data_IF_718309977691
#
_entry.id   IF_718309977691
#
_cell.length_a   1.000
_cell.length_b   1.000
_cell.length_c   1.000
_cell.angle_alpha   90.00
_cell.angle_beta   90.00
_cell.angle_gamma   90.00
#
_symmetry.space_group_name_H-M   'P 1'
#
loop_
_entity.id
_entity.type
_entity.pdbx_description
1 polymer ?
#
# COMPACT_ATOMS: atom_id res chain seq x y z
N UNK A 1 -21.57 -43.76 21.42
CA UNK A 1 -20.03 -42.83 21.35
C UNK A 1 -20.38 -42.22 19.72
N UNK A 2 -20.24 -41.19 19.35
CA UNK A 2 -20.98 -40.81 18.31
C UNK A 2 -19.68 -39.48 18.15
N UNK A 3 -19.36 -39.93 16.74
CA UNK A 3 -18.13 -39.07 16.04
C UNK A 3 -18.25 -37.96 15.48
N UNK A 4 -18.31 -36.86 15.99
CA UNK A 4 -18.53 -35.31 15.89
C UNK A 4 -17.33 -35.67 14.40
N UNK A 5 -17.84 -35.33 13.12
CA UNK A 5 -16.87 -35.09 12.20
C UNK A 5 -16.81 -32.68 12.13
N UNK A 6 -15.81 -32.89 12.10
CA UNK A 6 -14.83 -31.10 11.91
C UNK A 6 -15.27 -31.27 10.73
N UNK A 7 -15.96 -30.22 10.13
CA UNK A 7 -16.46 -29.38 8.98
C UNK A 7 -15.38 -28.63 8.46
N UNK A 8 -14.43 -28.62 7.37
CA UNK A 8 -13.60 -27.95 7.67
C UNK A 8 -14.02 -26.85 6.73
N UNK A 9 -14.71 -25.71 7.28
CA UNK A 9 -15.29 -24.83 6.26
C UNK A 9 -14.19 -23.75 5.55
N UNK A 10 -14.12 -24.59 4.28
CA UNK A 10 -13.57 -23.77 3.04
C UNK A 10 -14.36 -22.19 3.45
N UNK A 11 -13.86 -20.94 4.00
CA UNK A 11 -13.99 -19.84 3.75
C UNK A 11 -13.78 -19.62 2.40
N UNK A 12 -14.38 -19.45 1.47
CA UNK A 12 -14.36 -18.77 0.91
C UNK A 12 -14.58 -17.24 1.04
N UNK A 13 -13.06 -16.57 1.01
CA UNK A 13 -12.65 -15.09 1.42
C UNK A 13 -13.27 -14.81 0.09
N UNK A 14 -14.81 -13.73 0.05
CA UNK A 14 -15.37 -13.10 -0.59
C UNK A 14 -13.93 -12.45 -0.62
N UNK A 15 -12.91 -11.96 -2.15
CA UNK A 15 -11.89 -11.10 -2.29
C UNK A 15 -12.89 -9.39 -2.53
N UNK A 16 -12.51 -8.87 -1.19
CA UNK A 16 -13.42 -7.28 -1.22
C UNK A 16 -12.05 -6.59 -2.35
N UNK A 17 -12.62 -6.21 -3.06
CA UNK A 17 -12.39 -5.64 -4.26
C UNK A 17 -11.61 -4.17 -4.27
N UNK A 18 -10.53 -4.35 -3.00
CA UNK A 18 -9.76 -3.28 -2.57
C UNK A 18 -8.80 -3.77 -2.49
N UNK A 19 -8.32 -4.78 -3.07
CA UNK A 19 -6.68 -5.26 -3.10
C UNK A 19 -5.66 -3.92 -3.17
N UNK A 20 -4.37 -3.69 -2.17
CA UNK A 20 -3.59 -3.05 -2.42
C UNK A 20 -2.59 -2.88 -3.96
N UNK A 21 -2.40 -4.02 -3.89
CA UNK A 21 -1.95 -4.22 -5.54
C UNK A 21 -2.94 -4.90 -6.10
N UNK A 22 -2.69 -5.17 -7.65
CA UNK A 22 -3.68 -5.13 -8.78
C UNK A 22 -2.63 -6.87 -9.03
N UNK A 23 -3.60 -7.74 -9.13
CA UNK A 23 -3.27 -9.44 -9.12
C UNK A 23 -3.23 -9.90 -10.34
N UNK A 24 -2.54 -9.24 -11.50
CA UNK A 24 -2.09 -9.48 -12.35
C UNK A 24 -1.47 -8.18 -13.17
N UNK A 25 -0.27 -8.36 -13.20
CA UNK A 25 0.43 -6.90 -14.62
C UNK A 25 0.83 -7.33 -15.43
N UNK A 26 -0.08 -6.95 -16.86
CA UNK A 26 0.02 -7.43 -18.03
C UNK A 26 0.74 -6.54 -19.02
N UNK A 27 0.60 -5.19 -18.31
CA UNK A 27 1.02 -4.00 -19.57
C UNK A 27 1.65 -3.09 -18.56
N UNK A 28 2.43 -2.26 -19.26
CA UNK A 28 3.36 -1.08 -18.26
C UNK A 28 2.67 -0.39 -17.11
N UNK A 29 1.43 -0.10 -18.24
CA UNK A 29 0.16 1.14 -16.85
C UNK A 29 -0.14 0.47 -15.50
N UNK A 30 0.03 -1.04 -15.54
CA UNK A 30 -0.20 -1.67 -14.31
C UNK A 30 0.60 -1.61 -13.90
N UNK A 31 2.21 -2.01 -14.31
CA UNK A 31 3.28 -2.19 -13.40
C UNK A 31 3.91 -0.66 -12.78
N UNK A 32 3.07 0.39 -13.46
CA UNK A 32 3.40 1.85 -12.81
C UNK A 32 2.56 2.15 -11.84
N UNK A 33 1.60 1.68 -11.68
CA UNK A 33 0.03 1.72 -10.80
C UNK A 33 1.09 0.86 -9.48
N UNK A 34 1.86 -0.72 -9.93
CA UNK A 34 1.94 -0.92 -8.57
C UNK A 34 3.47 -0.60 -8.25
N UNK A 35 3.96 0.39 -8.47
CA UNK A 35 5.17 0.93 -8.25
C UNK A 35 5.31 2.12 -7.78
N UNK A 36 3.95 2.66 -7.88
CA UNK A 36 3.43 3.83 -7.27
C UNK A 36 2.96 3.34 -6.12
N UNK A 37 1.90 2.41 -5.87
CA UNK A 37 1.40 2.08 -4.69
C UNK A 37 2.48 1.21 -3.63
N UNK A 38 3.15 0.57 -4.24
CA UNK A 38 4.75 -0.10 -2.97
C UNK A 38 5.04 1.01 -2.59
N UNK A 39 6.04 2.42 -3.47
CA UNK A 39 6.46 3.34 -2.91
C UNK A 39 6.01 3.57 -1.91
N UNK A 40 4.84 4.44 -1.86
CA UNK A 40 3.60 5.16 -0.73
C UNK A 40 3.49 3.94 0.37
N UNK A 41 3.34 3.33 -0.04
CA UNK A 41 3.43 1.47 0.77
C UNK A 41 4.76 1.42 2.01
N UNK A 42 5.58 1.89 1.00
CA UNK A 42 6.86 1.52 1.93
C UNK A 42 7.34 2.92 3.08
N UNK A 43 6.53 3.91 2.29
CA UNK A 43 7.20 5.34 2.64
C UNK A 43 6.31 5.70 4.03
N UNK A 44 4.86 4.81 3.66
CA UNK A 44 4.14 4.84 5.12
C UNK A 44 4.62 3.78 5.92
N UNK A 45 5.33 2.88 5.90
CA UNK A 45 5.63 1.43 6.82
C UNK A 45 6.91 2.39 7.33
N UNK A 46 7.77 2.58 6.92
CA UNK A 46 8.94 3.58 7.39
C UNK A 46 8.61 4.76 8.88
N UNK A 47 7.38 5.60 7.91
CA UNK A 47 7.19 6.74 8.90
C UNK A 47 6.23 6.24 10.28
N UNK A 48 5.75 5.00 9.84
CA UNK A 48 4.76 4.54 10.92
C UNK A 48 5.64 4.00 12.43
N UNK A 49 6.93 2.68 11.59
CA UNK A 49 7.54 1.82 12.24
C UNK A 49 8.49 3.46 13.11
N UNK A 50 8.85 4.20 12.50
CA UNK A 50 9.80 5.34 13.12
C UNK A 50 9.24 6.36 13.99
N UNK A 51 7.32 5.93 14.49
CA UNK A 51 6.57 6.80 14.97
C UNK A 51 6.53 8.71 14.79
N UNK A 52 7.21 8.59 13.07
CA UNK A 52 7.28 10.36 12.83
C UNK A 52 5.79 11.07 13.04
N UNK A 53 4.67 10.59 12.94
CA UNK A 53 3.23 10.92 12.87
C UNK A 53 2.46 10.35 14.13
N UNK A 54 1.52 10.56 14.37
CA UNK A 54 0.53 9.83 14.94
C UNK A 54 -0.77 8.99 14.47
N UNK A 55 -1.30 8.35 15.57
CA UNK A 55 -1.82 7.24 14.50
C UNK A 55 -2.94 7.84 14.16
N UNK A 56 -3.42 9.02 14.47
CA UNK A 56 -4.59 9.54 13.38
C UNK A 56 -3.62 9.84 11.92
N UNK A 57 -2.91 10.32 11.64
CA UNK A 57 -2.20 10.34 10.41
C UNK A 57 -2.08 8.88 10.04
N UNK A 58 -2.42 8.20 9.68
CA UNK A 58 -2.30 7.08 9.40
C UNK A 58 -4.00 6.16 9.42
N UNK A 59 -4.27 4.86 8.11
CA UNK A 59 -5.14 4.41 8.32
C UNK A 59 -5.06 2.82 8.16
N UNK A 60 -5.39 2.01 8.88
CA UNK A 60 -5.21 0.81 8.43
C UNK A 60 -6.17 0.23 7.23
N UNK A 61 -4.90 -0.64 6.22
CA UNK A 61 -5.39 -0.84 5.29
C UNK A 61 -5.04 -2.73 5.05
N UNK A 62 -5.52 -3.90 4.88
CA UNK A 62 -5.38 -5.05 5.01
C UNK A 62 -4.88 -5.18 3.15
N UNK A 63 -4.08 -6.36 3.68
CA UNK A 63 -3.30 -6.95 2.75
C UNK A 63 -3.04 -8.44 2.78
N UNK A 64 -3.90 -9.24 2.40
CA UNK A 64 -4.24 -10.76 2.90
C UNK A 64 -4.36 -10.36 4.63
N UNK A 65 -3.17 -11.33 5.18
CA UNK A 65 -2.75 -11.65 6.37
C UNK A 65 -2.18 -10.46 7.09
N UNK A 66 -1.55 -9.71 6.28
CA UNK A 66 -1.30 -8.35 7.05
C UNK A 66 -1.92 -7.34 7.17
N UNK A 67 -1.74 -6.60 7.97
CA UNK A 67 -1.90 -5.19 8.57
C UNK A 67 -1.41 -3.65 8.53
N UNK A 68 -1.68 -3.16 7.07
CA UNK A 68 -0.71 -1.78 6.72
C UNK A 68 -1.39 -0.78 7.44
N UNK A 69 -0.47 0.36 8.28
CA UNK A 69 -0.48 1.60 8.26
C UNK A 69 -0.39 2.57 6.73
N UNK A 70 -0.64 2.53 6.23
CA UNK A 70 -1.02 4.08 5.31
C UNK A 70 -0.97 5.55 5.73
N UNK A 71 -0.42 5.93 4.90
CA UNK A 71 0.05 7.80 5.44
C UNK A 71 -1.27 8.17 4.70
N UNK A 72 -2.17 8.95 5.34
CA UNK A 72 -2.95 9.79 5.14
C UNK A 72 -3.22 10.88 5.25
N UNK A 73 -3.91 11.87 4.52
CA UNK A 73 -3.49 13.56 5.11
C UNK A 73 -4.44 13.57 5.99
N UNK A 74 -3.60 14.52 6.97
CA UNK A 74 -3.91 14.59 8.40
C UNK A 74 -3.72 16.00 8.53
N UNK A 75 -4.96 16.78 8.62
CA UNK A 75 -5.33 18.54 8.80
C UNK A 75 -4.51 18.99 9.89
N UNK A 76 -5.06 18.01 11.40
CA UNK A 76 -3.82 18.36 12.10
C UNK A 76 -2.16 17.76 12.49
N UNK A 77 -1.57 17.41 11.30
CA UNK A 77 -0.37 17.04 11.20
C UNK A 77 0.30 17.92 9.81
N UNK A 78 0.63 18.92 9.62
CA UNK A 78 0.80 19.56 8.54
C UNK A 78 2.38 18.60 8.02
N UNK A 79 3.24 18.08 9.14
CA UNK A 79 4.21 17.28 8.39
C UNK A 79 4.20 15.90 7.78
N UNK A 80 2.60 15.26 7.83
CA UNK A 80 2.48 14.33 6.79
C UNK A 80 1.90 14.47 5.52
N UNK A 81 1.39 15.67 5.76
CA UNK A 81 1.16 16.29 4.28
C UNK A 81 2.08 16.75 3.51
N UNK A 82 2.94 17.23 3.67
CA UNK A 82 3.92 17.58 3.03
C UNK A 82 5.14 15.96 2.85
N UNK A 83 4.74 15.08 2.88
CA UNK A 83 5.43 13.79 2.82
C UNK A 83 4.51 13.45 1.63
N UNK A 84 3.22 13.43 1.85
CA UNK A 84 1.56 12.87 0.91
C UNK A 84 2.43 13.66 -0.30
N UNK A 85 2.65 14.93 -0.51
CA UNK A 85 2.94 15.87 -1.42
C UNK A 85 4.25 15.61 -2.48
N UNK A 86 5.02 15.51 -1.52
CA UNK A 86 6.54 14.63 -1.87
C UNK A 86 5.99 13.49 -2.98
N UNK A 87 5.44 12.33 -2.43
CA UNK A 87 4.90 11.10 -3.06
C UNK A 87 4.13 11.25 -4.20
N UNK A 88 2.54 12.47 -4.12
CA UNK A 88 2.45 12.41 -5.33
C UNK A 88 3.61 13.35 -6.30
N UNK A 89 4.54 14.52 -6.21
CA UNK A 89 5.72 15.00 -6.81
C UNK A 89 6.32 13.39 -7.76
N UNK A 90 6.67 12.59 -6.69
CA UNK A 90 7.00 11.58 -7.72
C UNK A 90 6.49 10.60 -8.59
N UNK A 91 5.29 10.84 -8.21
CA UNK A 91 3.96 9.67 -8.93
C UNK A 91 4.41 10.50 -10.46
N UNK A 92 3.69 11.74 -10.18
CA UNK A 92 4.03 12.45 -11.54
C UNK A 92 5.53 11.98 -12.19
N UNK A 93 7.00 12.36 -11.90
CA UNK A 93 7.93 12.33 -12.28
C UNK A 93 7.83 10.92 -13.00
N UNK A 94 7.14 10.16 -12.12
CA UNK A 94 7.29 8.36 -12.38
C UNK A 94 6.84 8.22 -13.54
N UNK A 95 5.25 9.29 -13.84
CA UNK A 95 4.74 8.90 -15.35
C UNK A 95 5.51 9.64 -16.41
N UNK A 96 5.62 10.75 -16.45
CA UNK A 96 6.70 11.52 -17.46
C UNK A 96 7.85 10.65 -17.57
N UNK A 97 8.22 9.54 -17.16
CA UNK A 97 9.64 8.80 -17.17
C UNK A 97 10.58 9.23 -16.77
N UNK A 98 10.44 10.53 -16.05
CA UNK A 98 12.01 10.88 -15.53
C UNK A 98 12.86 9.94 -14.88
N UNK A 99 11.88 9.38 -13.88
CA UNK A 99 12.95 7.98 -12.99
C UNK A 99 13.41 7.36 -14.09
N UNK A 100 14.64 7.21 -14.68
CA UNK A 100 14.91 6.13 -15.54
C UNK A 100 15.88 5.18 -14.47
N UNK A 101 15.04 4.43 -13.89
CA UNK A 101 15.69 3.70 -13.26
C UNK A 101 17.15 2.48 -13.70
N UNK A 102 18.00 3.11 -13.68
CA UNK A 102 19.27 2.33 -13.74
C UNK A 102 19.80 1.76 -14.93
N UNK A 103 19.39 2.49 -16.21
CA UNK A 103 19.68 1.95 -17.34
C UNK A 103 21.71 2.26 -17.28
N UNK A 104 22.55 1.72 -16.67
CA UNK A 104 23.92 1.44 -16.57
C UNK A 104 24.45 0.94 -15.14
N UNK A 105 24.10 -0.42 -14.99
CA UNK A 105 25.13 -1.39 -14.30
C UNK A 105 25.51 -2.33 -14.84
#
# INVERSE_FOLDING_TARGET
MATAQLSHNTRTLKASKNTIFPSQVTNEHESLVVVKKLFATCISCITYLRGLFPESSYRDRRLDDLSLKILREDKKCPGSLHIIKWIQGCFDALEKRYVRIFENL
#
